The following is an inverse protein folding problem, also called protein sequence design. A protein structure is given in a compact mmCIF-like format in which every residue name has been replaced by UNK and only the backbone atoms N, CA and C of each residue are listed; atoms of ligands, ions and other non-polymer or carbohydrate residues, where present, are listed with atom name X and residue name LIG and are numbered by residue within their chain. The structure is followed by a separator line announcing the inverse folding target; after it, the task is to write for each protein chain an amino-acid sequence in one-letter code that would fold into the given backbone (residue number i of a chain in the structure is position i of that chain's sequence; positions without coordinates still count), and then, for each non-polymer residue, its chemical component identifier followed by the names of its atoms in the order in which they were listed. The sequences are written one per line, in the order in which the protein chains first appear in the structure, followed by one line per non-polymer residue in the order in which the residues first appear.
data_IF_750269668467
#
_entry.id   IF_750269668467
#
_cell.length_a   1.000
_cell.length_b   1.000
_cell.length_c   1.000
_cell.angle_alpha   90.00
_cell.angle_beta   90.00
_cell.angle_gamma   90.00
#
_symmetry.space_group_name_H-M   'P 1'
#
loop_
_entity.id
_entity.type
_entity.pdbx_description
1 polymer ?
#
# COMPACT_ATOMS: atom_id res chain seq x y z
N UNK A 1 26.83 -1.10 -15.58
CA UNK A 1 26.09 -2.54 -15.11
C UNK A 1 25.44 -2.37 -16.29
N UNK A 2 25.36 -3.72 -16.63
CA UNK A 2 24.58 -4.30 -17.69
C UNK A 2 23.13 -3.94 -16.92
N UNK A 3 22.41 -3.70 -17.84
CA UNK A 3 20.77 -3.53 -17.75
C UNK A 3 20.12 -4.64 -17.35
N UNK A 4 19.03 -4.89 -16.34
CA UNK A 4 18.61 -6.22 -16.25
C UNK A 4 17.68 -6.73 -17.42
N UNK A 5 17.32 -8.08 -18.48
CA UNK A 5 16.74 -8.15 -19.42
C UNK A 5 15.51 -7.29 -19.71
N UNK A 6 14.68 -8.01 -18.74
CA UNK A 6 13.31 -6.98 -18.41
C UNK A 6 13.23 -5.53 -18.07
N UNK A 7 14.19 -5.12 -17.77
CA UNK A 7 13.97 -3.45 -17.91
C UNK A 7 14.38 -2.95 -19.26
N UNK A 8 15.19 -3.55 -19.90
CA UNK A 8 15.67 -3.17 -21.41
C UNK A 8 14.35 -3.65 -22.52
N UNK A 9 14.05 -4.91 -22.13
CA UNK A 9 12.73 -5.26 -22.79
C UNK A 9 11.05 -3.96 -22.72
N UNK A 10 11.01 -3.15 -21.35
CA UNK A 10 10.14 -2.62 -21.42
C UNK A 10 10.49 -1.26 -21.57
N UNK A 11 11.82 -1.31 -21.84
CA UNK A 11 12.38 0.32 -21.90
C UNK A 11 12.14 0.11 -23.94
N UNK A 12 12.28 -0.98 -24.47
CA UNK A 12 12.08 -0.86 -26.19
C UNK A 12 10.44 -0.74 -26.20
N UNK A 13 9.72 -1.80 -25.14
CA UNK A 13 8.05 -1.22 -25.67
C UNK A 13 7.40 -0.01 -25.32
N UNK A 14 8.06 0.86 -24.16
CA UNK A 14 7.59 2.03 -24.40
C UNK A 14 8.21 3.11 -25.40
N UNK A 15 9.44 2.56 -26.11
CA UNK A 15 9.82 3.28 -27.04
C UNK A 15 8.81 3.00 -28.25
N UNK A 16 8.39 2.25 -28.26
CA UNK A 16 7.88 1.85 -29.77
C UNK A 16 6.23 1.70 -29.99
N UNK A 17 5.59 2.78 -28.44
CA UNK A 17 4.60 2.78 -28.16
C UNK A 17 4.15 4.57 -28.00
N UNK A 18 3.02 4.76 -28.13
CA UNK A 18 2.77 6.57 -27.87
C UNK A 18 1.59 6.61 -27.32
N UNK A 19 0.68 6.31 -26.50
CA UNK A 19 -0.52 6.17 -25.73
C UNK A 19 -0.45 5.06 -24.79
N UNK A 20 -0.36 5.39 -23.90
CA UNK A 20 -0.62 4.93 -22.39
C UNK A 20 -1.53 4.81 -21.33
N UNK A 21 -2.01 3.86 -21.11
CA UNK A 21 -2.13 4.16 -19.73
C UNK A 21 -1.73 3.83 -18.25
N UNK A 22 -2.30 4.49 -17.53
CA UNK A 22 -1.14 3.97 -16.09
C UNK A 22 -2.48 3.99 -14.98
N UNK A 23 -1.91 2.66 -14.14
CA UNK A 23 -2.81 2.23 -12.97
C UNK A 23 -2.13 1.36 -12.05
N UNK A 24 -2.68 1.19 -11.10
CA UNK A 24 -2.27 0.23 -9.83
C UNK A 24 -3.57 0.00 -9.04
N UNK A 25 -3.52 -1.07 -7.70
CA UNK A 25 -4.44 -1.72 -7.21
C UNK A 25 -5.49 -0.62 -6.75
N UNK A 26 -6.58 -0.79 -6.54
CA UNK A 26 -8.12 -0.81 -5.95
C UNK A 26 -7.45 -0.20 -4.18
N UNK A 27 -7.85 0.36 -4.04
CA UNK A 27 -7.50 1.88 -2.61
C UNK A 27 -5.86 1.75 -2.80
N UNK A 28 -5.61 2.79 -3.58
CA UNK A 28 -3.97 3.19 -3.32
C UNK A 28 -3.21 3.47 -2.52
N UNK A 29 -2.41 3.44 -2.18
CA UNK A 29 -1.19 3.88 -0.84
C UNK A 29 -0.16 4.83 -1.73
N UNK A 30 0.75 5.02 -0.84
CA UNK A 30 1.51 5.66 -1.35
C UNK A 30 2.44 5.42 -2.40
N UNK A 31 2.65 3.75 -2.27
CA UNK A 31 3.99 3.80 -3.01
C UNK A 31 3.37 3.44 -4.52
N UNK A 32 1.89 2.26 -4.45
CA UNK A 32 0.64 3.12 -5.64
C UNK A 32 0.87 4.43 -6.63
N UNK A 33 0.57 5.21 -5.84
CA UNK A 33 0.24 6.72 -6.59
C UNK A 33 2.13 7.06 -6.92
N UNK A 34 2.75 6.82 -5.64
CA UNK A 34 3.96 7.87 -6.61
C UNK A 34 4.44 6.79 -7.89
N UNK A 35 4.14 5.59 -7.31
CA UNK A 35 5.07 5.13 -8.75
C UNK A 35 4.65 5.50 -9.94
N UNK A 36 3.23 5.15 -9.99
CA UNK A 36 2.25 5.69 -11.36
C UNK A 36 2.64 7.19 -11.73
N UNK A 37 2.42 7.58 -10.70
CA UNK A 37 2.40 9.60 -10.95
C UNK A 37 4.32 9.63 -11.48
N UNK A 38 5.28 8.96 -10.89
CA UNK A 38 6.28 8.79 -11.34
C UNK A 38 6.21 8.50 -12.80
N UNK A 39 6.23 7.80 -13.25
CA UNK A 39 6.25 7.38 -14.78
C UNK A 39 4.79 7.93 -15.52
N UNK A 40 4.03 8.25 -15.47
CA UNK A 40 3.08 9.04 -15.75
C UNK A 40 3.88 10.38 -16.55
N UNK A 41 4.90 11.04 -15.63
CA UNK A 41 5.73 12.10 -16.03
C UNK A 41 6.72 11.77 -17.16
N UNK A 42 7.32 11.03 -16.42
CA UNK A 42 8.41 10.71 -17.37
C UNK A 42 8.32 10.53 -18.86
N UNK A 43 6.86 9.46 -18.93
CA UNK A 43 6.53 9.37 -20.61
C UNK A 43 5.85 10.39 -21.06
N UNK A 44 5.36 11.43 -20.00
CA UNK A 44 4.76 12.72 -20.35
C UNK A 44 6.03 13.59 -21.07
N UNK A 45 7.40 13.53 -20.03
CA UNK A 45 8.30 14.31 -20.31
C UNK A 45 9.18 13.65 -21.93
N UNK A 46 9.11 12.47 -22.29
CA UNK A 46 9.29 11.64 -23.65
C UNK A 46 8.32 12.24 -24.62
N UNK A 47 7.07 13.26 -24.81
CA UNK A 47 6.07 13.26 -25.29
C UNK A 47 5.25 12.53 -25.94
N UNK A 48 4.80 11.27 -24.51
CA UNK A 48 4.32 10.41 -24.58
C UNK A 48 2.54 10.90 -24.20
N UNK A 49 1.49 10.38 -24.67
CA UNK A 49 0.03 10.56 -24.79
C UNK A 49 -0.35 9.57 -23.54
N UNK A 50 -0.30 10.16 -21.89
CA UNK A 50 -0.94 9.16 -20.75
C UNK A 50 -1.54 10.01 -19.74
N UNK A 51 -2.45 8.34 -19.48
CA UNK A 51 -3.69 8.92 -18.73
C UNK A 51 -3.43 7.89 -17.57
N UNK A 52 -3.72 8.52 -16.45
CA UNK A 52 -3.61 7.85 -15.14
C UNK A 52 -4.93 7.40 -14.62
N UNK A 53 -5.45 6.09 -14.62
CA UNK A 53 -6.72 5.71 -14.37
C UNK A 53 -6.47 4.83 -13.27
N UNK A 54 -7.42 5.00 -11.85
CA UNK A 54 -8.03 4.01 -10.62
C UNK A 54 -9.01 3.43 -10.33
N UNK A 55 -9.76 2.99 -9.96
CA UNK A 55 -11.10 2.32 -9.43
C UNK A 55 -11.22 3.25 -8.10
N UNK A 56 -10.08 3.97 -7.04
CA UNK A 56 -10.51 4.43 -5.93
C UNK A 56 -9.42 5.63 -6.25
N UNK A 57 -9.88 6.71 -5.08
CA UNK A 57 -9.14 7.83 -5.24
C UNK A 57 -7.93 7.97 -4.31
N UNK A 58 -6.81 8.42 -4.33
CA UNK A 58 -5.80 8.31 -3.50
C UNK A 58 -6.26 8.99 -1.91
N UNK A 59 -5.37 8.36 -1.12
CA UNK A 59 -5.60 8.99 0.36
C UNK A 59 -5.77 10.37 0.31
N UNK A 60 -5.94 11.24 1.50
CA UNK A 60 -6.18 12.53 1.64
C UNK A 60 -5.09 13.23 1.93
N UNK A 61 -4.08 12.74 2.59
CA UNK A 61 -2.82 12.98 2.70
C UNK A 61 -1.82 12.94 1.72
N UNK A 62 -2.29 11.98 0.22
CA UNK A 62 -1.80 12.45 -1.27
C UNK A 62 -2.35 12.96 -1.89
N UNK A 63 -3.28 13.48 -1.35
CA UNK A 63 -4.17 14.27 -2.58
C UNK A 63 -3.34 15.21 -2.95
N UNK A 64 -3.05 16.36 -2.12
CA UNK A 64 -1.67 17.37 -2.36
C UNK A 64 -1.08 17.36 -3.77
N UNK A 65 -0.55 15.94 -3.62
CA UNK A 65 1.11 16.14 -4.80
C UNK A 65 0.66 16.14 -6.11
N UNK A 66 1.39 16.60 -7.01
CA UNK A 66 1.44 17.11 -8.09
C UNK A 66 0.65 16.55 -9.26
N UNK A 67 -0.40 16.46 -9.75
CA UNK A 67 -1.32 15.69 -10.89
C UNK A 67 -1.72 14.60 -9.88
N UNK A 68 -1.77 14.44 -8.88
CA UNK A 68 -2.61 13.48 -8.10
C UNK A 68 -3.98 13.79 -8.27
N UNK A 69 -4.49 14.86 -7.85
CA UNK A 69 -6.02 15.45 -8.28
C UNK A 69 -6.39 15.10 -9.58
N UNK A 70 -5.69 15.17 -10.71
CA UNK A 70 -6.11 14.93 -11.51
C UNK A 70 -5.87 13.29 -12.45
N UNK A 71 -5.66 12.40 -11.07
CA UNK A 71 -5.87 11.34 -12.08
C UNK A 71 -7.41 10.51 -11.76
N UNK A 72 -7.63 10.18 -13.33
CA UNK A 72 -9.17 9.49 -13.38
C UNK A 72 -9.80 8.41 -12.63
N UNK A 73 -10.95 8.73 -11.74
CA UNK A 73 -11.14 7.51 -11.02
C UNK A 73 -12.55 6.99 -11.67
N UNK A 74 -12.63 5.86 -12.45
CA UNK A 74 -13.39 5.34 -13.43
C UNK A 74 -13.27 3.66 -13.00
N UNK A 75 -14.37 2.54 -12.68
CA UNK A 75 -14.18 1.48 -12.80
C UNK A 75 -13.68 0.72 -14.15
N UNK A 76 -13.74 1.32 -15.30
CA UNK A 76 -13.12 0.66 -16.52
C UNK A 76 -12.64 1.83 -17.20
N UNK A 77 -11.29 1.26 -17.65
CA UNK A 77 -10.91 1.94 -19.18
C UNK A 77 -11.61 1.82 -20.50
N UNK A 78 -11.72 3.01 -21.41
CA UNK A 78 -12.56 2.82 -22.78
C UNK A 78 -11.09 4.03 -23.37
N UNK A 79 -11.13 3.51 -24.28
CA UNK A 79 -10.28 4.78 -25.31
C UNK A 79 -9.36 3.36 -26.13
N UNK A 80 -8.23 4.40 -27.07
CA UNK A 80 -7.28 3.56 -27.97
C UNK A 80 -6.10 3.95 -27.40
N UNK A 81 -5.69 2.80 -26.33
CA UNK A 81 -4.09 2.85 -25.39
C UNK A 81 -3.11 1.85 -26.70
N UNK A 82 -1.94 1.86 -26.41
CA UNK A 82 -0.91 0.80 -27.30
C UNK A 82 -0.58 -0.31 -26.17
N UNK A 83 -0.77 0.55 -24.77
CA UNK A 83 0.01 -0.09 -23.50
C UNK A 83 -0.44 -0.11 -22.54
N UNK A 84 -1.16 -0.46 -21.61
CA UNK A 84 -1.30 -0.16 -20.12
C UNK A 84 0.15 -0.97 -19.48
N UNK A 85 0.35 0.32 -18.69
CA UNK A 85 1.54 -0.04 -17.16
C UNK A 85 0.88 -0.20 -15.97
N UNK A 86 1.05 -1.31 -15.61
CA UNK A 86 0.15 -1.41 -13.81
C UNK A 86 1.17 -1.65 -12.87
N UNK A 87 1.38 -0.39 -12.18
CA UNK A 87 1.99 -0.34 -11.23
C UNK A 87 1.92 -1.25 -9.75
N UNK A 88 2.91 -1.75 -8.97
CA UNK A 88 2.34 -1.89 -7.78
C UNK A 88 0.96 -2.68 -7.26
N UNK A 89 1.17 -4.17 -8.31
CA UNK A 89 -0.26 -4.89 -8.45
C UNK A 89 0.18 -6.04 -8.69
N UNK A 90 0.00 -7.22 -7.92
CA UNK A 90 0.27 -8.49 -7.72
C UNK A 90 -1.01 -9.31 -8.77
N UNK A 91 -1.96 -8.77 -8.96
CA UNK A 91 -2.72 -9.40 -10.15
C UNK A 91 -3.65 -8.56 -10.48
N UNK A 92 -3.97 -8.23 -11.21
CA UNK A 92 -4.84 -7.60 -12.53
C UNK A 92 -6.11 -6.99 -12.26
N UNK A 93 -6.51 -8.27 -11.35
CA UNK A 93 -8.29 -7.92 -11.31
C UNK A 93 -8.29 -6.99 -9.99
N UNK A 94 -7.02 -6.96 -9.40
CA UNK A 94 -6.66 -5.68 -7.95
C UNK A 94 -6.59 -4.62 -8.22
N UNK A 95 -6.81 -4.31 -9.63
CA UNK A 95 -6.62 -2.43 -9.94
C UNK A 95 -8.36 -2.31 -10.02
N UNK A 96 -9.16 -3.40 -9.91
CA UNK A 96 -10.55 -2.34 -9.91
C UNK A 96 -10.62 -2.14 -11.20
N UNK A 97 -9.97 -2.04 -12.32
CA UNK A 97 -10.41 -1.47 -13.55
C UNK A 97 -10.49 -2.42 -14.28
N UNK A 98 -11.46 -2.62 -14.69
CA UNK A 98 -11.99 -3.19 -16.61
C UNK A 98 -10.94 -2.87 -17.55
N UNK A 99 -10.77 -3.92 -18.53
CA UNK A 99 -10.55 -3.40 -19.80
C UNK A 99 -9.04 -3.20 -19.77
N UNK A 100 -8.49 -2.96 -19.00
CA UNK A 100 -6.58 -3.08 -18.84
C UNK A 100 -6.44 -3.81 -20.05
N UNK A 101 -6.74 -5.35 -19.64
CA UNK A 101 -6.15 -6.64 -20.57
C UNK A 101 -6.57 -6.28 -21.82
N UNK A 102 -7.28 -5.53 -22.40
CA UNK A 102 -7.14 -5.20 -23.83
C UNK A 102 -6.12 -4.39 -24.18
N UNK A 103 -5.32 -3.95 -23.46
CA UNK A 103 -3.27 -3.30 -24.14
C UNK A 103 -2.93 -4.29 -24.22
N UNK A 104 -1.63 -3.98 -24.70
CA UNK A 104 -0.03 -4.64 -24.48
C UNK A 104 -0.07 -4.30 -22.77
N UNK A 105 -0.10 -5.27 -22.04
CA UNK A 105 0.02 -5.01 -20.32
C UNK A 105 1.31 -4.90 -19.88
N UNK A 106 2.22 -3.95 -19.11
CA UNK A 106 3.41 -4.53 -18.50
C UNK A 106 2.98 -4.30 -16.75
N UNK A 107 3.44 -5.51 -16.31
CA UNK A 107 3.63 -5.15 -14.63
C UNK A 107 5.05 -5.00 -14.43
N UNK A 108 4.78 -3.88 -13.26
CA UNK A 108 5.79 -3.75 -12.77
C UNK A 108 5.83 -3.54 -11.28
N UNK A 109 6.25 -4.82 -10.45
CA UNK A 109 5.85 -4.86 -8.73
C UNK A 109 6.91 -5.72 -7.89
N UNK A 110 6.75 -5.44 -6.35
CA UNK A 110 7.32 -5.95 -5.82
C UNK A 110 6.62 -6.70 -4.70
N UNK A 111 5.63 -6.61 -4.83
CA UNK A 111 4.77 -7.45 -3.96
C UNK A 111 4.78 -8.79 -3.88
N UNK A 112 5.40 -10.08 -2.87
CA UNK A 112 5.54 -11.38 -2.54
C UNK A 112 3.88 -11.63 -2.98
N UNK A 113 3.87 -13.00 -3.85
CA UNK A 113 3.03 -13.09 -4.59
C UNK A 113 2.32 -12.97 -5.87
N UNK A 114 2.96 -11.93 -6.92
CA UNK A 114 2.37 -11.73 -7.96
C UNK A 114 2.40 -12.45 -8.84
N UNK A 115 1.17 -12.85 -9.47
CA UNK A 115 0.56 -13.65 -10.38
C UNK A 115 1.36 -13.92 -11.80
N UNK A 116 2.46 -12.97 -12.14
CA UNK A 116 3.09 -12.92 -13.21
C UNK A 116 2.48 -12.75 -14.13
N UNK A 117 1.08 -11.60 -14.60
CA UNK A 117 0.18 -11.46 -15.27
C UNK A 117 0.93 -10.33 -16.56
N UNK A 118 0.34 -10.10 -17.65
CA UNK A 118 1.44 -8.96 -18.54
C UNK A 118 2.15 -9.99 -19.97
N UNK A 119 2.32 -9.11 -20.91
CA UNK A 119 3.43 -9.37 -21.63
C UNK A 119 4.62 -9.10 -21.42
N UNK A 120 5.00 -8.10 -20.61
CA UNK A 120 6.31 -8.12 -19.58
C UNK A 120 5.63 -7.78 -18.44
N UNK A 121 6.90 -8.43 -17.31
CA UNK A 121 6.61 -8.24 -16.38
C UNK A 121 7.84 -7.88 -15.47
N UNK A 122 8.18 -7.10 -14.54
CA UNK A 122 9.41 -7.15 -13.61
C UNK A 122 9.36 -7.56 -12.54
N UNK A 123 9.47 -8.27 -11.86
CA UNK A 123 9.22 -8.47 -10.08
C UNK A 123 10.39 -8.09 -9.21
N UNK A 124 10.54 -7.47 -8.16
CA UNK A 124 11.88 -7.36 -7.90
C UNK A 124 11.28 -7.62 -6.20
N UNK A 125 11.01 -8.61 -5.43
CA UNK A 125 10.43 -8.93 -4.28
C UNK A 125 11.46 -8.02 -3.19
N UNK A 126 12.61 -7.91 -3.62
CA UNK A 126 13.60 -7.23 -2.70
C UNK A 126 13.49 -5.36 -2.36
N UNK A 127 13.31 -4.96 -3.51
CA UNK A 127 12.71 -3.47 -3.70
C UNK A 127 12.22 -3.13 -2.21
N UNK A 128 12.87 -2.42 -1.77
CA UNK A 128 11.76 -1.58 -0.75
C UNK A 128 10.88 -0.61 -0.74
N UNK A 129 10.13 -0.48 -1.94
CA UNK A 129 9.11 0.29 -2.52
C UNK A 129 9.14 -0.26 -4.41
N UNK A 130 8.08 -0.33 -4.28
CA UNK A 130 7.91 -0.18 -6.59
C UNK A 130 8.94 1.02 -7.08
N UNK A 131 8.82 2.07 -6.25
CA UNK A 131 9.09 3.68 -6.79
C UNK A 131 10.53 3.26 -6.39
N UNK A 132 11.63 2.55 -6.16
CA UNK A 132 12.80 2.03 -6.66
C UNK A 132 12.93 1.68 -8.07
N UNK A 133 12.20 0.58 -7.96
CA UNK A 133 12.09 -0.17 -9.48
C UNK A 133 11.80 1.34 -10.60
N UNK A 134 11.27 1.77 -10.53
CA UNK A 134 10.36 3.13 -11.28
C UNK A 134 11.39 4.05 -11.46
N UNK A 135 12.59 4.28 -10.27
CA UNK A 135 13.89 4.93 -10.32
C UNK A 135 14.37 4.67 -11.69
N UNK A 136 14.58 3.36 -11.73
CA UNK A 136 16.01 2.65 -12.32
C UNK A 136 15.34 2.47 -13.61
N UNK A 137 13.57 2.42 -13.85
CA UNK A 137 13.53 2.55 -15.43
C UNK A 137 13.78 3.87 -15.93
N UNK A 138 13.36 4.66 -15.07
CA UNK A 138 12.99 6.35 -15.32
C UNK A 138 14.70 6.32 -15.86
N UNK A 139 15.99 6.32 -15.20
CA UNK A 139 17.00 6.18 -15.40
C UNK A 139 17.58 5.23 -16.98
N UNK A 140 16.71 4.15 -17.16
CA UNK A 140 17.04 3.41 -18.04
C UNK A 140 16.39 3.88 -19.37
N UNK A 141 15.18 4.50 -19.38
CA UNK A 141 14.35 5.75 -20.50
C UNK A 141 15.53 6.48 -20.88
N UNK A 142 16.08 7.24 -19.65
CA UNK A 142 17.27 8.11 -19.83
C UNK A 142 17.04 9.63 -19.99
N UNK A 143 15.41 9.55 -19.23
CA UNK A 143 15.05 10.75 -18.58
C UNK A 143 15.39 11.34 -17.71
N UNK A 144 16.31 12.84 -17.91
CA UNK A 144 16.20 13.36 -16.10
C UNK A 144 15.33 13.85 -15.10
N UNK A 145 15.94 13.16 -14.61
CA UNK A 145 14.65 12.89 -12.77
C UNK A 145 14.70 14.70 -12.49
N UNK A 146 12.82 14.75 -12.73
CA UNK A 146 12.98 16.07 -12.85
C UNK A 146 12.00 16.46 -11.36
N UNK A 147 11.86 17.32 -10.65
CA UNK A 147 11.45 17.64 -9.25
C UNK A 147 10.34 17.16 -8.98
N UNK A 148 9.35 16.98 -9.99
CA UNK A 148 7.76 15.98 -9.58
C UNK A 148 8.40 14.58 -10.06
N UNK A 149 8.90 13.95 -10.93
CA UNK A 149 9.17 12.78 -10.98
C UNK A 149 9.86 12.31 -9.84
N UNK A 150 10.74 12.89 -8.92
CA UNK A 150 11.57 12.57 -7.77
C UNK A 150 10.58 12.66 -6.53
N UNK A 151 9.97 13.48 -6.69
CA UNK A 151 9.05 13.75 -5.41
C UNK A 151 8.09 12.27 -5.44
N UNK A 152 7.84 12.05 -6.11
CA UNK A 152 6.88 11.17 -6.59
C UNK A 152 7.50 10.07 -6.29
N UNK A 153 8.72 9.31 -6.63
CA UNK A 153 10.00 8.48 -6.20
C UNK A 153 9.71 8.82 -4.80
N UNK A 154 10.41 9.40 -4.02
CA UNK A 154 10.62 9.99 -2.78
C UNK A 154 9.56 9.51 -1.91
N UNK A 155 8.40 9.47 -2.38
CA UNK A 155 6.62 9.76 -1.74
C UNK A 155 6.71 8.23 -1.83
N UNK A 156 6.89 7.07 -2.72
CA UNK A 156 6.55 6.04 -2.47
C UNK A 156 7.60 5.17 -1.76
N UNK A 157 8.78 5.50 -1.75
CA UNK A 157 9.95 4.93 -0.86
C UNK A 157 9.30 5.67 0.64
N UNK A 158 9.54 6.97 1.05
CA UNK A 158 8.75 7.28 2.48
C UNK A 158 7.79 6.34 2.48
N UNK A 159 6.71 6.14 2.45
CA UNK A 159 5.39 5.49 2.58
C UNK A 159 5.44 3.81 2.93
N UNK A 160 6.12 3.33 1.92
CA UNK A 160 5.79 1.90 1.80
C UNK A 160 7.32 1.28 2.81
N UNK A 161 8.23 2.33 3.22
CA UNK A 161 9.20 1.85 4.01
C UNK A 161 9.13 2.01 5.27
N UNK A 162 7.77 2.64 5.71
CA UNK A 162 7.26 3.78 6.47
C UNK A 162 7.93 4.49 7.15
N UNK A 163 8.63 5.08 6.90
CA UNK A 163 9.41 6.28 6.97
C UNK A 163 10.47 5.81 7.57
N UNK A 164 11.71 4.65 6.93
CA UNK A 164 12.67 4.08 6.97
C UNK A 164 12.37 2.95 8.43
N UNK A 165 11.67 2.68 8.51
CA UNK A 165 11.34 2.06 9.95
C UNK A 165 11.24 0.65 9.61
N UNK A 166 10.91 0.25 8.14
CA UNK A 166 10.52 -1.47 8.16
C UNK A 166 12.02 -2.14 7.20
N UNK A 167 11.83 -3.20 7.30
CA UNK A 167 13.16 -4.24 7.20
C UNK A 167 13.66 -4.55 5.77
N UNK A 168 12.70 -4.07 4.46
CA UNK A 168 13.38 -4.11 3.50
C UNK A 168 14.03 -3.16 2.97
N UNK A 169 14.59 -2.23 4.11
CA UNK A 169 15.13 -1.34 3.12
C UNK A 169 16.79 -0.99 3.12
N UNK A 170 18.02 -1.27 2.06
CA UNK A 170 18.86 -1.33 1.78
C UNK A 170 19.77 0.27 1.33
N UNK A 171 20.70 0.01 1.13
CA UNK A 171 22.16 0.87 0.52
C UNK A 171 21.52 2.10 -0.39
N UNK A 172 20.95 0.96 -1.63
CA UNK A 172 20.11 1.68 -3.08
C UNK A 172 19.12 2.64 -2.36
N UNK A 173 17.84 1.87 -1.41
CA UNK A 173 17.22 3.13 -0.90
C UNK A 173 17.80 4.37 -1.00
N UNK A 174 18.77 4.36 0.49
CA UNK A 174 18.85 5.84 0.48
C UNK A 174 19.94 6.63 -0.25
N UNK A 175 20.79 5.42 -1.19
CA UNK A 175 21.10 6.35 -2.89
C UNK A 175 20.10 7.08 -3.78
N UNK A 176 19.03 6.44 -4.15
CA UNK A 176 17.85 7.14 -4.81
C UNK A 176 17.16 8.22 -4.28
N UNK A 177 16.91 8.30 -2.07
CA UNK A 177 16.54 9.08 -1.70
C UNK A 177 17.35 10.01 -1.92
N UNK A 178 18.95 9.96 -1.48
CA UNK A 178 19.90 10.89 -2.11
C UNK A 178 19.78 11.95 -3.37
N UNK A 179 19.52 10.85 -4.41
CA UNK A 179 19.07 11.73 -5.90
C UNK A 179 17.84 12.18 -6.51
N UNK A 180 16.43 11.95 -5.57
CA UNK A 180 15.50 12.49 -5.08
C UNK A 180 15.72 14.39 -4.57
N UNK A 181 16.49 13.98 -3.37
CA UNK A 181 16.91 15.23 -2.80
C UNK A 181 17.44 16.09 -3.72
N UNK A 182 18.79 15.64 -4.65
CA UNK A 182 19.82 16.41 -5.20
C UNK A 182 18.90 17.11 -6.42
N UNK A 183 17.56 16.24 -6.90
CA UNK A 183 16.53 16.78 -7.96
C UNK A 183 15.66 17.80 -7.54
N UNK A 184 15.77 18.25 -6.45
CA UNK A 184 15.04 19.57 -4.96
C UNK A 184 13.91 18.92 -4.63
N UNK A 185 13.86 17.44 -4.27
CA UNK A 185 12.96 17.25 -3.52
C UNK A 185 12.90 17.97 -1.83
N UNK A 186 11.88 18.50 -1.68
CA UNK A 186 11.60 18.99 0.30
C UNK A 186 11.54 17.18 0.95
N UNK A 187 12.06 16.82 1.90
CA UNK A 187 11.55 15.88 2.19
C UNK A 187 10.98 16.09 3.27
N UNK A 188 11.23 17.00 3.97
CA UNK A 188 10.14 17.74 5.24
C UNK A 188 9.14 18.25 4.80
N UNK A 189 8.74 18.80 3.38
CA UNK A 189 7.36 18.92 3.18
C UNK A 189 6.83 18.11 2.56
N UNK A 190 7.56 16.55 2.20
CA UNK A 190 6.55 15.28 1.86
C UNK A 190 6.21 15.18 3.28
N UNK A 191 6.78 13.96 4.06
CA UNK A 191 6.86 13.90 5.14
C UNK A 191 5.92 14.95 6.18
N UNK A 192 5.54 16.11 5.94
CA UNK A 192 4.70 16.75 6.41
C UNK A 192 3.33 16.50 5.96
N UNK A 193 3.54 16.39 4.40
CA UNK A 193 2.04 16.00 3.75
C UNK A 193 1.27 14.67 3.88
N UNK A 194 2.38 13.84 4.46
CA UNK A 194 1.97 12.23 4.69
C UNK A 194 1.35 12.30 5.98
N UNK A 195 2.08 12.78 7.07
CA UNK A 195 2.05 12.74 8.25
C UNK A 195 1.26 13.63 8.94
N UNK A 196 1.85 14.71 8.86
CA UNK A 196 1.13 15.79 9.72
C UNK A 196 -0.69 16.41 8.86
N UNK A 197 -1.27 15.43 8.17
CA UNK A 197 -2.14 16.06 7.50
C UNK A 197 -3.46 15.76 8.83
N UNK A 198 -3.15 15.01 9.35
CA UNK A 198 -4.15 14.51 10.08
C UNK A 198 -5.41 15.63 10.72
N UNK A 199 -6.72 15.26 10.57
CA UNK A 199 -7.63 15.96 11.12
C UNK A 199 -8.04 15.74 12.68
N UNK A 200 -8.48 16.56 13.64
CA UNK A 200 -8.89 17.17 14.70
C UNK A 200 -9.81 15.48 15.44
N UNK A 201 -10.39 15.56 14.40
CA UNK A 201 -11.48 14.24 14.25
C UNK A 201 -10.89 12.97 14.87
N UNK A 202 -10.10 12.62 13.64
CA UNK A 202 -9.22 11.52 13.72
C UNK A 202 -8.19 11.57 14.54
N UNK A 203 -7.51 12.51 15.34
CA UNK A 203 -6.85 12.66 16.44
C UNK A 203 -7.88 12.02 17.88
N UNK A 204 -8.96 12.75 18.03
CA UNK A 204 -10.13 12.45 19.01
C UNK A 204 -10.10 10.72 18.77
N UNK A 205 -10.31 10.28 17.52
CA UNK A 205 -10.93 9.16 17.51
C UNK A 205 -9.54 8.18 17.67
N UNK A 206 -8.43 8.11 17.26
CA UNK A 206 -7.31 7.51 17.76
C UNK A 206 -7.57 7.02 19.48
N UNK A 207 -7.81 8.67 20.06
CA UNK A 207 -7.39 8.52 21.33
C UNK A 207 -8.93 7.88 22.18
N UNK A 208 -9.64 7.82 21.36
CA UNK A 208 -11.09 7.18 21.63
C UNK A 208 -10.72 5.19 21.22
N UNK A 209 -10.00 4.57 20.67
CA UNK A 209 -10.30 3.52 20.22
C UNK A 209 -8.71 2.98 21.13
N UNK A 210 -8.19 4.13 21.37
CA UNK A 210 -7.09 3.46 22.22
C UNK A 210 -7.47 3.32 23.58
N UNK A 211 -8.15 4.62 24.20
CA UNK A 211 -8.20 4.30 25.73
C UNK A 211 -9.63 3.09 25.82
N UNK A 212 -10.18 2.66 24.46
CA UNK A 212 -11.16 1.27 24.67
C UNK A 212 -10.03 -0.23 24.89
N UNK A 213 -8.81 0.41 24.29
CA UNK A 213 -8.10 -1.13 24.12
C UNK A 213 -7.92 -2.05 25.33
N UNK A 214 -7.91 -3.09 24.93
CA UNK A 214 -7.71 -4.28 25.77
C UNK A 214 -6.39 -4.74 24.97
N UNK A 215 -6.22 -6.01 26.33
CA UNK A 215 -4.73 -6.45 26.46
C UNK A 215 -5.18 -7.64 26.92
N UNK A 216 -4.68 -8.65 26.20
CA UNK A 216 -5.29 -10.59 26.41
C UNK A 216 -4.28 -10.13 27.68
N UNK A 217 -4.79 -11.59 28.43
CA UNK A 217 -3.89 -11.72 29.94
C UNK A 217 -2.39 -12.11 29.73
N UNK A 218 -1.82 -12.69 28.56
CA UNK A 218 -0.95 -13.17 28.30
C UNK A 218 -0.22 -11.80 28.37
N UNK A 219 -0.35 -10.38 28.11
CA UNK A 219 0.25 -9.07 27.75
C UNK A 219 1.08 -9.02 26.61
N UNK A 220 0.47 -10.13 25.33
CA UNK A 220 0.82 -9.83 24.22
C UNK A 220 0.31 -9.60 22.90
N UNK A 221 -1.08 -9.58 23.03
CA UNK A 221 -1.96 -9.32 22.19
C UNK A 221 -2.94 -8.36 22.55
N UNK A 222 -3.10 -6.86 21.31
CA UNK A 222 -3.73 -6.15 21.77
C UNK A 222 -5.26 -6.10 20.68
N UNK A 223 -6.79 -5.56 21.67
CA UNK A 223 -7.56 -5.66 20.85
C UNK A 223 -8.27 -4.37 20.85
N UNK A 224 -8.29 -4.46 19.79
CA UNK A 224 -8.84 -2.76 19.07
C UNK A 224 -10.22 -2.79 18.88
N UNK A 225 -11.26 -1.86 19.26
CA UNK A 225 -12.38 -1.72 18.71
C UNK A 225 -13.07 -0.73 18.19
N UNK A 226 -13.86 -0.55 16.74
CA UNK A 226 -14.24 0.84 16.39
C UNK A 226 -15.65 0.47 16.39
N UNK A 227 -16.66 1.61 16.13
CA UNK A 227 -17.82 1.73 15.28
C UNK A 227 -18.41 3.16 15.06
N UNK A 228 -19.36 3.25 14.86
CA UNK A 228 -19.68 4.35 13.97
C UNK A 228 -19.98 5.73 15.16
N UNK A 229 -20.55 5.45 16.19
CA UNK A 229 -20.70 5.94 17.40
C UNK A 229 -19.64 6.46 17.83
N UNK A 230 -18.26 5.98 17.71
CA UNK A 230 -17.35 6.22 18.28
C UNK A 230 -16.46 7.43 16.75
N UNK A 231 -16.66 7.38 15.82
CA UNK A 231 -16.71 7.98 14.51
C UNK A 231 -17.19 9.67 14.62
N UNK A 232 -18.65 9.20 14.98
CA UNK A 232 -19.46 10.27 15.16
C UNK A 232 -18.86 11.34 16.15
N UNK A 233 -18.99 10.53 17.42
CA UNK A 233 -18.32 11.25 18.77
C UNK A 233 -17.14 11.88 18.65
N UNK A 234 -16.33 11.63 18.15
CA UNK A 234 -14.76 12.11 17.56
C UNK A 234 -14.78 13.34 16.79
N UNK A 235 -15.99 13.24 15.85
CA UNK A 235 -15.79 14.37 14.74
C UNK A 235 -15.11 13.53 13.34
N UNK A 236 -14.78 12.44 13.41
CA UNK A 236 -14.40 11.45 12.23
C UNK A 236 -15.24 10.33 11.95
N UNK A 237 -14.44 9.80 10.50
CA UNK A 237 -15.02 9.13 9.83
C UNK A 237 -14.45 7.73 9.95
N UNK A 238 -14.98 6.49 9.49
CA UNK A 238 -14.47 5.09 9.31
C UNK A 238 -12.82 5.18 8.50
N UNK A 239 -12.84 6.11 7.45
CA UNK A 239 -11.17 5.73 7.17
C UNK A 239 -9.96 6.78 7.76
N UNK A 240 -10.54 7.17 8.86
CA UNK A 240 -9.99 7.90 9.61
C UNK A 240 -8.85 7.07 10.80
N UNK A 241 -9.51 5.75 10.88
CA UNK A 241 -8.96 4.47 11.39
C UNK A 241 -7.52 3.56 10.62
N UNK A 242 -7.59 4.71 9.47
CA UNK A 242 -6.08 3.85 8.80
C UNK A 242 -4.68 4.08 10.06
N UNK A 243 -3.81 3.06 9.47
CA UNK A 243 -2.49 3.36 10.62
C UNK A 243 -2.94 2.73 12.00
N UNK A 244 -4.01 3.23 12.74
CA UNK A 244 -4.44 3.49 14.24
C UNK A 244 -3.52 1.90 14.42
N UNK A 245 -4.17 0.44 13.98
CA UNK A 245 -3.80 -0.85 14.12
C UNK A 245 -2.22 -1.16 14.40
N UNK A 246 -1.44 -0.15 14.18
CA UNK A 246 0.25 -0.08 14.13
C UNK A 246 0.46 0.32 15.34
N UNK A 247 -0.45 1.27 15.87
CA UNK A 247 0.52 1.85 17.26
C UNK A 247 0.41 1.05 18.27
N UNK A 248 -0.42 0.10 18.81
CA UNK A 248 -0.53 -0.77 19.70
C UNK A 248 0.93 -1.40 19.56
N UNK A 249 1.58 -1.93 18.20
CA UNK A 249 2.87 -2.68 18.20
C UNK A 249 4.06 -1.70 18.34
N UNK A 250 3.79 -0.81 18.41
CA UNK A 250 5.35 -0.30 19.04
C UNK A 250 5.47 0.03 20.59
N UNK A 251 4.50 -0.80 21.05
CA UNK A 251 4.81 -1.23 22.63
C UNK A 251 5.51 -2.78 22.46
N UNK A 252 6.72 -2.84 23.34
CA UNK A 252 7.99 -3.75 23.21
C UNK A 252 7.26 -5.17 23.50
N UNK A 253 6.34 -5.27 24.27
CA UNK A 253 5.46 -6.43 24.87
C UNK A 253 4.41 -6.84 23.45
N UNK A 254 3.67 -6.14 22.87
CA UNK A 254 2.77 -6.42 22.32
C UNK A 254 3.46 -7.05 20.95
N UNK A 255 2.87 -8.13 20.87
CA UNK A 255 3.30 -9.12 19.66
C UNK A 255 2.25 -9.26 17.95
N UNK A 256 1.08 -8.97 18.47
CA UNK A 256 -0.30 -9.22 17.30
C UNK A 256 -0.79 -7.78 17.94
N UNK A 257 -2.19 -7.65 17.02
CA UNK A 257 -2.71 -6.86 17.04
C UNK A 257 -4.06 -7.31 16.50
N UNK A 258 -5.72 -7.04 17.11
CA UNK A 258 -6.59 -7.24 16.51
C UNK A 258 -7.45 -6.35 16.58
N UNK A 259 -7.92 -5.51 15.32
CA UNK A 259 -9.01 -4.62 14.94
C UNK A 259 -10.18 -4.86 14.54
N UNK A 260 -11.16 -4.77 15.39
CA UNK A 260 -12.14 -5.30 14.93
C UNK A 260 -13.30 -3.89 15.18
N UNK A 261 -13.49 -3.66 12.96
CA UNK A 261 -14.40 -2.57 13.27
C UNK A 261 -15.93 -3.16 12.60
N UNK A 262 -16.86 -2.78 13.07
CA UNK A 262 -18.15 -2.95 13.48
C UNK A 262 -18.74 -2.24 12.32
N UNK A 263 -19.25 -3.53 11.59
CA UNK A 263 -19.81 -3.25 10.23
C UNK A 263 -21.64 -3.16 10.17
N UNK A 264 -22.19 -4.38 10.68
CA UNK A 264 -23.87 -4.27 10.78
C UNK A 264 -24.05 -5.40 11.81
N UNK A 265 -24.80 -5.14 12.81
CA UNK A 265 -25.71 -6.50 13.21
C UNK A 265 -24.82 -7.26 14.72
N UNK A 266 -23.86 -8.18 13.95
CA UNK A 266 -23.11 -8.97 14.64
C UNK A 266 -21.40 -8.98 13.46
N UNK A 267 -21.60 -8.24 12.49
CA UNK A 267 -20.69 -8.61 11.20
C UNK A 267 -19.26 -7.24 11.64
N UNK A 268 -18.14 -7.84 11.53
CA UNK A 268 -16.76 -7.25 12.05
C UNK A 268 -15.96 -7.29 10.96
N UNK A 269 -15.33 -6.29 10.18
CA UNK A 269 -14.28 -5.97 9.40
C UNK A 269 -13.08 -6.42 10.38
N UNK A 270 -12.70 -7.11 10.55
CA UNK A 270 -10.84 -7.77 11.47
C UNK A 270 -9.89 -7.47 10.53
N UNK A 271 -9.05 -6.55 11.04
CA UNK A 271 -7.63 -6.47 10.18
C UNK A 271 -7.03 -6.96 11.27
N UNK A 272 -5.37 -7.65 11.20
CA UNK A 272 -4.24 -8.29 12.09
C UNK A 272 -3.46 -7.54 11.58
N UNK A 273 -2.26 -7.80 12.47
CA UNK A 273 -1.25 -7.18 12.32
C UNK A 273 -0.34 -8.18 13.66
N UNK A 274 1.11 -8.35 13.64
CA UNK A 274 1.97 -8.98 14.11
C UNK A 274 3.82 -8.32 13.56
N UNK A 275 4.45 -8.92 14.85
CA UNK A 275 5.76 -8.80 14.50
C UNK A 275 6.27 -10.13 14.37
N UNK A 276 7.60 -9.83 13.53
CA UNK A 276 8.51 -10.80 14.30
C UNK A 276 8.03 -12.31 13.09
N UNK A 277 7.91 -13.30 13.98
CA UNK A 277 7.40 -14.42 12.77
C UNK A 277 6.03 -15.01 13.52
N UNK A 278 4.95 -14.39 13.80
CA UNK A 278 4.00 -14.49 13.90
C UNK A 278 2.76 -14.29 12.41
N UNK A 279 2.42 -15.41 12.04
CA UNK A 279 1.63 -15.51 11.08
C UNK A 279 0.15 -15.58 11.37
N UNK A 280 -0.14 -14.40 10.84
CA UNK A 280 -1.64 -13.57 11.26
C UNK A 280 -2.35 -13.96 10.03
N UNK A 281 -1.21 -14.56 8.57
CA UNK A 281 -2.11 -14.53 7.58
C UNK A 281 -2.69 -15.45 7.65
N UNK A 282 -2.12 -16.74 7.94
CA UNK A 282 -2.60 -18.35 8.16
C UNK A 282 -3.76 -18.17 8.95
N UNK A 283 -4.41 -17.26 10.00
CA UNK A 283 -4.76 -17.02 11.01
C UNK A 283 -6.06 -16.74 10.34
N UNK A 284 -6.29 -15.37 9.33
CA UNK A 284 -6.90 -14.96 8.55
C UNK A 284 -7.22 -15.67 7.97
N UNK A 285 -6.66 -16.70 7.35
CA UNK A 285 -7.61 -17.34 6.22
C UNK A 285 -8.48 -18.40 6.99
N UNK A 286 -8.60 -19.13 8.11
CA UNK A 286 -9.10 -19.74 8.73
C UNK A 286 -10.72 -19.07 8.64
N UNK A 287 -10.62 -17.74 8.73
CA UNK A 287 -12.08 -17.19 8.68
C UNK A 287 -12.63 -16.61 7.19
N UNK A 288 -11.74 -17.03 6.13
CA UNK A 288 -12.13 -16.80 4.85
C UNK A 288 -11.58 -15.45 4.48
N UNK A 289 -10.64 -14.90 4.82
CA UNK A 289 -9.82 -13.71 4.78
C UNK A 289 -8.60 -13.99 4.01
N UNK A 290 -7.51 -13.02 4.02
CA UNK A 290 -5.89 -13.44 3.49
C UNK A 290 -5.24 -12.33 4.13
N UNK A 291 -3.79 -12.36 3.65
CA UNK A 291 -2.97 -11.25 3.14
C UNK A 291 -1.57 -11.64 3.51
N UNK A 292 -0.68 -10.86 4.20
CA UNK A 292 0.78 -11.31 4.75
C UNK A 292 1.18 -11.67 5.45
N UNK A 293 2.03 -12.60 6.08
CA UNK A 293 2.27 -13.12 7.30
C UNK A 293 1.81 -12.10 8.13
N UNK A 294 2.60 -10.74 8.25
CA UNK A 294 2.45 -10.20 9.01
C UNK A 294 0.91 -9.35 9.45
N UNK A 295 0.48 -8.61 7.97
CA UNK A 295 -0.95 -7.37 7.77
C UNK A 295 -1.87 -8.20 6.99
N UNK A 296 -2.70 -8.98 7.75
CA UNK A 296 -3.90 -9.64 6.70
C UNK A 296 -5.24 -9.31 7.74
N UNK A 297 -6.31 -9.74 6.85
CA UNK A 297 -7.51 -9.38 6.96
C UNK A 297 -8.63 -10.56 7.26
N UNK A 298 -9.79 -10.33 7.70
CA UNK A 298 -11.61 -11.12 7.23
C UNK A 298 -12.51 -10.44 7.51
N UNK A 299 -13.57 -10.87 7.17
CA UNK A 299 -14.85 -10.71 7.84
C UNK A 299 -15.84 -11.97 9.07
N UNK A 300 -15.58 -11.70 10.41
CA UNK A 300 -16.25 -12.23 10.66
C UNK A 300 -17.49 -11.93 11.35
N UNK A 301 -17.91 -13.07 11.87
CA UNK A 301 -19.55 -12.68 12.71
C UNK A 301 -19.76 -13.75 13.77
N UNK A 302 -20.57 -12.92 14.97
CA UNK A 302 -20.92 -13.66 16.58
C UNK A 302 -20.82 -12.57 17.32
N UNK A 303 -21.25 -12.86 18.33
CA UNK A 303 -21.42 -11.93 19.56
C UNK A 303 -19.30 -11.49 19.90
N UNK A 304 -19.06 -10.35 19.90
CA UNK A 304 -17.86 -9.24 19.45
C UNK A 304 -17.14 -10.12 20.79
N UNK A 305 -17.45 -10.72 22.09
CA UNK A 305 -16.23 -11.59 23.49
C UNK A 305 -16.09 -12.61 22.89
N UNK A 306 -17.11 -13.21 21.92
CA UNK A 306 -16.73 -14.50 21.98
C UNK A 306 -15.49 -14.96 20.45
N UNK A 307 -16.06 -13.51 20.04
CA UNK A 307 -14.43 -13.34 18.41
C UNK A 307 -13.57 -13.03 18.83
N UNK A 308 -13.40 -12.13 19.97
CA UNK A 308 -12.28 -12.13 20.49
C UNK A 308 -10.83 -12.89 21.33
N UNK A 309 -11.97 -13.80 21.99
CA UNK A 309 -11.72 -14.79 23.14
C UNK A 309 -11.05 -16.23 21.57
N UNK A 310 -11.35 -16.52 20.43
CA UNK A 310 -11.23 -17.37 19.60
C UNK A 310 -9.89 -16.49 19.21
N UNK A 311 -9.77 -15.34 18.42
CA UNK A 311 -9.14 -14.61 18.14
C UNK A 311 -7.19 -14.64 18.37
N UNK A 312 -7.85 -14.28 19.81
CA UNK A 312 -6.11 -14.21 21.07
C UNK A 312 -6.38 -15.73 21.00
N UNK A 313 -7.28 -16.78 21.40
CA UNK A 313 -6.67 -18.32 21.36
C UNK A 313 -5.82 -18.65 20.14
N UNK A 314 -6.09 -18.91 19.43
CA UNK A 314 -5.40 -18.18 17.66
C UNK A 314 -3.72 -18.05 17.83
N UNK A 315 -3.83 -16.44 18.21
CA UNK A 315 -2.59 -15.63 17.92
C UNK A 315 -1.86 -16.22 18.89
N UNK A 316 -2.21 -16.48 19.96
CA UNK A 316 -1.22 -17.12 21.45
C UNK A 316 -0.44 -18.23 20.81
N UNK A 317 -1.68 -19.22 20.28
CA UNK A 317 -0.90 -20.63 19.62
C UNK A 317 0.01 -19.97 18.60
N UNK A 318 0.16 -19.55 18.09
CA UNK A 318 0.76 -18.85 16.35
C UNK A 318 2.27 -18.14 17.54
N UNK A 319 2.05 -17.72 18.63
CA UNK A 319 3.25 -16.70 18.99
C UNK A 319 3.94 -18.11 20.11
N UNK A 320 3.84 -18.60 20.26
CA UNK A 320 4.08 -19.96 21.29
C UNK A 320 4.34 -20.85 20.41
N UNK A 321 4.48 -20.30 18.93
CA UNK A 321 4.98 -21.29 17.49
C UNK A 321 4.37 -23.32 17.18
N UNK A 322 2.78 -22.70 18.16
CA UNK A 322 1.84 -23.86 17.66
C UNK A 322 1.25 -23.71 16.50
N UNK A 323 0.77 -24.99 16.31
CA UNK A 323 -0.30 -24.46 14.60
C UNK A 323 -1.33 -23.50 14.73
N UNK A 324 -1.82 -23.22 14.11
CA UNK A 324 -3.03 -22.67 14.53
C UNK A 324 -4.45 -23.05 14.20
N UNK A 325 -4.24 -24.47 13.79
CA UNK A 325 -5.02 -24.95 13.13
C UNK A 325 -5.49 -26.54 14.12
N UNK A 326 -5.54 -26.06 15.28
CA UNK A 326 -6.42 -26.73 16.37
C UNK A 326 -7.70 -26.24 17.38
#
# INVERSE_FOLDING_TARGET
MTLKAEIQAIVDAIGARRRFVVSSHARPDGDAIGSEMAVAFALRAMGKEVEVVNADRAPAPIMQFPGVPDIRIAPTVDGAFDAALIMECSDLARTGVSGLDAFFVVNIDHHPGNTGYGELRWFEPSAAACGEMVFDLITALGVPLSREIATHIYLAILTDTGSFHFSSISPRTFEICKATLEAGVDPVLVARNVFDSNSMGRLKLFAAVLGAMQIASSGRVSLLYFDDPMARAAGGTYDDTDGLINLPLTVKEIQAVVFFKHVAGDEYRVSLRSKGDVDIGAIAKIFGGGGHKNAAGCTARGALQGLREMFVEKIERAIDGRSADR
#
